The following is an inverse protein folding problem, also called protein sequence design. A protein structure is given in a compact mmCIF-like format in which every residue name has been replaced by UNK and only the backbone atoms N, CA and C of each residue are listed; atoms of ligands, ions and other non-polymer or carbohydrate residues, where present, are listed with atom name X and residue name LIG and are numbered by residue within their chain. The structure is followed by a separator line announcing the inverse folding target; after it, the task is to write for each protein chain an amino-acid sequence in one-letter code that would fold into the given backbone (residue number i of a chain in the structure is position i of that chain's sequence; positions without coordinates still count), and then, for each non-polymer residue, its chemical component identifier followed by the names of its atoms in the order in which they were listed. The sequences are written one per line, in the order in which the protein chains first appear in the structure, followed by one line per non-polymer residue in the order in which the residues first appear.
data_IF_579114291785
#
_entry.id   IF_579114291785
#
_cell.length_a   1.000
_cell.length_b   1.000
_cell.length_c   1.000
_cell.angle_alpha   90.00
_cell.angle_beta   90.00
_cell.angle_gamma   90.00
#
_symmetry.space_group_name_H-M   'P 1'
#
loop_
_entity.id
_entity.type
_entity.pdbx_description
1 polymer ?
#
# COMPACT_ATOMS: atom_id res chain seq x y z
N UNK A 1 -20.83 14.20 -14.68
CA UNK A 1 -19.34 14.72 -15.16
C UNK A 1 -18.92 14.07 -15.14
N UNK A 2 -18.51 13.87 -13.59
CA UNK A 2 -16.93 12.92 -13.30
C UNK A 2 -17.01 11.50 -13.76
N UNK A 3 -18.59 11.28 -13.26
CA UNK A 3 -18.81 9.57 -13.12
C UNK A 3 -18.76 9.57 -15.12
N UNK A 4 -18.60 9.92 -15.48
CA UNK A 4 -19.13 9.98 -17.68
C UNK A 4 -17.65 9.61 -18.08
N UNK A 5 -17.20 10.70 -17.74
CA UNK A 5 -15.18 10.70 -18.24
C UNK A 5 -14.70 9.18 -17.27
N UNK A 6 -14.95 9.16 -16.08
CA UNK A 6 -14.41 8.02 -15.74
C UNK A 6 -14.81 6.53 -16.13
N UNK A 7 -15.85 6.54 -16.66
CA UNK A 7 -16.89 5.52 -17.59
C UNK A 7 -16.08 5.28 -18.96
N UNK A 8 -15.44 6.41 -19.38
CA UNK A 8 -15.25 6.11 -20.63
C UNK A 8 -14.06 5.79 -20.82
N UNK A 9 -13.23 6.42 -19.54
CA UNK A 9 -11.73 6.04 -19.29
C UNK A 9 -11.91 4.59 -18.90
N UNK A 10 -12.11 3.98 -18.25
CA UNK A 10 -12.52 2.71 -18.07
C UNK A 10 -13.12 1.71 -19.32
N UNK A 11 -13.87 2.32 -20.19
CA UNK A 11 -14.11 1.25 -21.30
C UNK A 11 -12.84 1.31 -22.31
N UNK A 12 -12.18 2.16 -22.38
CA UNK A 12 -10.77 2.19 -23.09
C UNK A 12 -9.65 0.80 -22.46
N UNK A 13 -9.88 1.19 -21.19
CA UNK A 13 -8.06 0.59 -20.64
C UNK A 13 -9.31 -1.03 -20.51
N UNK A 14 -10.25 -1.56 -20.49
CA UNK A 14 -10.98 -2.64 -20.50
C UNK A 14 -10.95 -3.60 -21.81
N UNK A 15 -10.51 -2.32 -22.87
CA UNK A 15 -9.46 -3.42 -24.01
C UNK A 15 -8.65 -4.10 -23.83
N UNK A 16 -7.93 -3.48 -23.05
CA UNK A 16 -6.60 -4.05 -22.83
C UNK A 16 -6.81 -5.01 -21.83
N UNK A 17 -7.15 -4.82 -20.86
CA UNK A 17 -7.83 -6.02 -19.79
C UNK A 17 -8.52 -7.14 -20.64
N UNK A 18 -9.26 -7.35 -21.18
CA UNK A 18 -10.34 -8.47 -22.22
C UNK A 18 -9.49 -8.95 -22.65
N UNK A 19 -7.74 -8.36 -23.30
CA UNK A 19 -7.08 -9.18 -24.19
C UNK A 19 -6.41 -10.17 -23.47
N UNK A 20 -5.80 -10.06 -22.22
CA UNK A 20 -5.46 -11.05 -21.34
C UNK A 20 -6.49 -11.44 -20.23
N UNK A 21 -7.55 -11.00 -19.87
CA UNK A 21 -7.92 -11.61 -18.74
C UNK A 21 -9.34 -11.65 -19.31
N UNK A 22 -9.96 -12.32 -20.50
CA UNK A 22 -11.65 -12.40 -21.59
C UNK A 22 -12.37 -12.15 -20.47
N UNK A 23 -12.57 -13.11 -19.40
CA UNK A 23 -13.68 -12.92 -18.47
C UNK A 23 -13.57 -11.92 -17.47
N UNK A 24 -13.44 -10.92 -17.09
CA UNK A 24 -13.56 -9.88 -16.52
C UNK A 24 -14.57 -8.57 -17.35
N UNK A 25 -15.24 -7.99 -16.29
CA UNK A 25 -16.03 -7.29 -17.11
C UNK A 25 -16.34 -6.55 -16.09
N UNK A 26 -16.37 -4.67 -16.99
CA UNK A 26 -16.92 -3.60 -15.78
C UNK A 26 -18.50 -3.67 -15.86
N UNK A 27 -18.64 -3.31 -15.02
CA UNK A 27 -19.83 -3.36 -14.23
C UNK A 27 -20.23 -2.03 -13.42
N UNK A 28 -21.16 -1.64 -13.44
CA UNK A 28 -21.83 -0.57 -12.18
C UNK A 28 -22.48 -0.89 -11.26
N UNK A 29 -22.25 -0.77 -10.33
CA UNK A 29 -22.77 -1.22 -9.09
C UNK A 29 -24.47 -0.44 -8.53
N UNK A 30 -25.40 -0.82 -7.64
CA UNK A 30 -25.97 -0.22 -7.50
C UNK A 30 -26.02 0.79 -6.71
N UNK A 31 -24.98 1.17 -5.94
CA UNK A 31 -24.12 2.37 -5.35
C UNK A 31 -23.87 3.76 -6.54
N UNK A 32 -23.48 3.19 -7.73
CA UNK A 32 -23.27 3.89 -8.78
C UNK A 32 -21.65 3.68 -8.82
N UNK A 33 -20.82 3.30 -8.11
CA UNK A 33 -19.42 2.82 -7.72
C UNK A 33 -19.57 1.56 -9.28
N UNK A 34 -17.96 2.41 -9.88
CA UNK A 34 -17.67 0.87 -11.23
C UNK A 34 -16.60 -0.07 -10.23
N UNK A 35 -17.15 -0.66 -10.83
CA UNK A 35 -16.67 -2.46 -10.72
C UNK A 35 -16.02 -3.21 -11.75
N UNK A 36 -15.14 -3.93 -11.20
CA UNK A 36 -14.70 -5.27 -12.62
C UNK A 36 -14.56 -6.55 -11.62
N UNK A 37 -15.70 -7.66 -12.37
CA UNK A 37 -15.66 -8.63 -11.56
C UNK A 37 -15.56 -9.47 -12.49
N UNK A 38 -15.04 -10.83 -11.90
CA UNK A 38 -14.91 -12.40 -13.24
C UNK A 38 -13.77 -12.88 -12.94
N UNK A 39 -13.74 -13.73 -13.43
CA UNK A 39 -12.72 -15.42 -13.00
C UNK A 39 -11.31 -15.00 -13.82
N UNK A 40 -10.01 -14.59 -13.06
CA UNK A 40 -8.56 -14.11 -13.72
C UNK A 40 -7.96 -15.23 -13.46
N UNK A 41 -7.60 -16.15 -14.63
CA UNK A 41 -6.99 -17.14 -14.99
C UNK A 41 -5.34 -16.63 -15.46
N UNK A 42 -4.70 -16.97 -14.72
CA UNK A 42 -3.42 -17.22 -15.51
C UNK A 42 -2.21 -18.28 -15.11
N UNK A 43 -1.26 -18.47 -16.06
CA UNK A 43 -0.35 -19.46 -15.94
C UNK A 43 1.20 -19.17 -16.32
N UNK A 44 1.88 -19.36 -15.21
CA UNK A 44 3.61 -18.89 -14.67
C UNK A 44 4.49 -19.51 -14.81
N UNK A 45 5.57 -19.79 -14.61
CA UNK A 45 7.09 -20.70 -14.51
C UNK A 45 7.60 -19.37 -13.48
N UNK A 46 8.44 -20.13 -12.37
CA UNK A 46 9.39 -19.72 -11.26
C UNK A 46 10.16 -21.38 -10.69
N UNK A 47 11.70 -20.61 -10.77
CA UNK A 47 12.79 -21.60 -10.64
C UNK A 47 11.64 -23.48 -11.09
N UNK A 48 11.30 -23.51 -12.31
CA UNK A 48 11.36 -24.32 -12.81
C UNK A 48 10.12 -25.06 -12.36
N UNK A 49 9.39 -24.53 -11.52
CA UNK A 49 7.76 -24.65 -10.96
C UNK A 49 6.62 -24.08 -11.73
N UNK A 50 6.00 -24.94 -12.44
CA UNK A 50 4.96 -24.10 -13.20
C UNK A 50 3.81 -24.00 -12.35
N UNK A 51 3.02 -22.37 -12.11
CA UNK A 51 1.30 -22.20 -11.45
C UNK A 51 0.78 -22.10 -12.62
N UNK A 52 -0.56 -22.60 -12.33
CA UNK A 52 -1.50 -22.37 -13.25
C UNK A 52 -2.60 -22.18 -12.16
N UNK A 53 -3.50 -20.90 -11.92
CA UNK A 53 -4.35 -20.73 -11.10
C UNK A 53 -5.72 -19.83 -12.05
N UNK A 54 -6.92 -20.33 -11.15
CA UNK A 54 -7.51 -18.92 -11.59
C UNK A 54 -8.58 -18.72 -10.54
N UNK A 55 -9.38 -17.47 -9.81
CA UNK A 55 -9.27 -16.82 -9.02
C UNK A 55 -10.88 -16.19 -9.42
N UNK A 56 -12.16 -15.69 -8.78
CA UNK A 56 -13.20 -15.03 -8.98
C UNK A 56 -12.97 -13.60 -8.27
N UNK A 57 -12.45 -12.49 -9.21
CA UNK A 57 -12.28 -11.37 -7.93
C UNK A 57 -13.06 -10.27 -8.10
N UNK A 58 -13.29 -9.70 -7.23
CA UNK A 58 -14.03 -7.98 -7.38
C UNK A 58 -12.69 -7.21 -7.27
N UNK A 59 -12.71 -6.02 -8.57
CA UNK A 59 -11.93 -4.62 -7.85
C UNK A 59 -12.79 -3.54 -8.18
N UNK A 60 -13.12 -2.99 -6.77
CA UNK A 60 -13.86 -1.72 -6.68
C UNK A 60 -12.74 -0.19 -7.21
N UNK A 61 -13.18 -0.01 -7.97
CA UNK A 61 -12.26 0.97 -8.31
C UNK A 61 -12.75 2.84 -7.88
N UNK A 62 -11.91 2.97 -7.13
CA UNK A 62 -12.12 4.39 -6.56
C UNK A 62 -12.90 6.25 -7.10
N UNK A 63 -14.03 6.60 -6.84
CA UNK A 63 -13.95 8.04 -7.36
C UNK A 63 -12.96 8.95 -7.94
N UNK A 64 -12.04 8.59 -7.24
CA UNK A 64 -10.62 9.07 -7.47
C UNK A 64 -9.47 8.53 -8.66
N UNK A 65 -10.21 7.38 -8.97
CA UNK A 65 -9.37 6.97 -10.34
C UNK A 65 -9.11 7.51 -11.07
N UNK A 66 -7.82 7.78 -12.01
CA UNK A 66 -6.48 7.24 -11.45
C UNK A 66 -5.78 7.50 -11.08
N UNK A 67 -5.99 8.88 -10.09
CA UNK A 67 -4.97 9.17 -8.71
C UNK A 67 -4.80 8.29 -7.71
N UNK A 68 -5.92 7.39 -7.62
CA UNK A 68 -5.78 6.27 -6.18
C UNK A 68 -6.05 4.60 -6.79
N UNK A 69 -5.27 3.71 -6.53
CA UNK A 69 -5.19 2.56 -6.68
C UNK A 69 -6.73 2.15 -6.55
N UNK A 70 -6.76 1.12 -7.63
CA UNK A 70 -8.51 0.13 -6.89
C UNK A 70 -7.72 -0.68 -5.81
N UNK A 71 -9.03 -1.44 -5.20
CA UNK A 71 -8.87 -2.34 -4.06
C UNK A 71 -9.42 -3.43 -4.88
N UNK A 72 -8.79 -4.75 -4.34
CA UNK A 72 -9.23 -6.21 -4.77
C UNK A 72 -10.03 -7.23 -3.78
N UNK A 73 -10.66 -7.55 -4.05
CA UNK A 73 -11.12 -9.31 -3.05
C UNK A 73 -11.40 -10.07 -4.20
N UNK A 74 -10.68 -11.30 -3.65
CA UNK A 74 -11.42 -12.96 -3.77
C UNK A 74 -12.59 -13.26 -3.82
N UNK A 75 -13.68 -13.18 -4.12
CA UNK A 75 -14.98 -13.71 -3.82
C UNK A 75 -14.87 -14.91 -4.13
N UNK A 76 -14.16 -15.94 -4.80
CA UNK A 76 -14.75 -17.21 -4.78
C UNK A 76 -14.12 -18.66 -3.08
N UNK A 77 -13.59 -17.39 -2.54
CA UNK A 77 -13.42 -17.80 -1.44
C UNK A 77 -12.02 -18.90 -1.40
N UNK A 78 -11.29 -19.08 -2.85
CA UNK A 78 -9.98 -19.94 -2.33
C UNK A 78 -8.98 -19.41 -1.55
N UNK A 79 -8.69 -18.11 -1.39
CA UNK A 79 -8.01 -17.75 -0.22
C UNK A 79 -8.47 -17.03 0.69
N UNK A 80 -7.97 -18.10 2.10
CA UNK A 80 -8.71 -17.73 3.54
C UNK A 80 -8.22 -16.36 3.86
N UNK A 81 -9.15 -15.99 4.86
CA UNK A 81 -9.35 -14.23 5.58
C UNK A 81 -7.74 -14.49 6.01
N UNK A 82 -7.25 -15.24 6.47
CA UNK A 82 -5.96 -14.77 7.48
C UNK A 82 -4.83 -15.15 6.49
N UNK A 83 -4.53 -14.85 4.84
CA UNK A 83 -3.64 -15.22 3.98
C UNK A 83 -3.81 -13.28 3.35
N UNK A 84 -3.32 -12.68 3.94
CA UNK A 84 -2.59 -11.24 3.80
C UNK A 84 -4.05 -10.27 2.96
N UNK A 85 -4.83 -10.29 4.13
CA UNK A 85 -6.13 -9.59 4.08
C UNK A 85 -6.55 -8.51 5.16
N UNK A 86 -7.50 -7.73 4.46
CA UNK A 86 -7.35 -6.12 5.27
C UNK A 86 -8.63 -6.49 5.87
N UNK A 87 -8.92 -5.35 7.36
CA UNK A 87 -10.49 -5.70 8.00
C UNK A 87 -11.46 -5.15 7.39
N UNK A 88 -11.52 -4.84 5.72
CA UNK A 88 -12.06 -4.40 4.93
C UNK A 88 -12.61 -6.09 4.12
N UNK A 89 -11.96 -6.75 4.48
CA UNK A 89 -11.74 -8.18 3.21
C UNK A 89 -11.71 -7.98 1.74
N UNK A 90 -10.81 -6.71 1.82
CA UNK A 90 -9.87 -6.35 1.04
C UNK A 90 -7.88 -7.34 0.72
N UNK A 91 -7.67 -7.76 0.29
CA UNK A 91 -6.59 -8.33 -0.32
C UNK A 91 -5.13 -7.27 0.20
N UNK A 92 -4.46 -8.04 1.12
CA UNK A 92 -3.37 -6.89 1.03
C UNK A 92 -2.08 -6.93 0.11
N UNK A 93 -2.25 -5.93 -0.68
CA UNK A 93 -0.85 -6.29 -1.72
C UNK A 93 0.49 -5.54 -1.78
N UNK A 94 0.16 -5.35 -0.36
CA UNK A 94 2.11 -4.43 0.33
C UNK A 94 1.83 -3.55 1.10
N UNK A 95 2.41 -2.65 1.65
CA UNK A 95 2.49 -1.64 2.17
C UNK A 95 1.69 -0.52 1.21
N UNK A 96 0.46 0.28 2.00
CA UNK A 96 -0.42 0.85 1.05
C UNK A 96 0.50 1.91 0.80
N UNK A 97 1.54 3.04 0.98
CA UNK A 97 2.37 3.90 0.37
C UNK A 97 2.89 3.01 -0.64
N UNK A 98 3.35 1.95 -1.37
CA UNK A 98 4.43 1.03 -1.81
C UNK A 98 3.42 0.85 -2.56
N UNK A 99 1.98 0.22 -2.84
CA UNK A 99 0.95 0.11 -3.60
C UNK A 99 0.85 1.46 -4.63
N UNK A 100 0.57 2.38 -4.45
CA UNK A 100 -0.17 3.91 -4.10
C UNK A 100 1.52 3.96 -5.46
N UNK A 101 2.46 4.12 -5.13
CA UNK A 101 3.66 4.58 -5.77
C UNK A 101 3.94 3.74 -6.90
N UNK A 102 3.64 1.86 -6.81
CA UNK A 102 3.40 1.40 -8.28
C UNK A 102 3.35 1.71 -8.98
N UNK A 103 1.35 1.43 -8.20
CA UNK A 103 0.56 1.97 -9.51
C UNK A 103 0.33 3.39 -9.58
N UNK A 104 0.88 4.37 -9.39
CA UNK A 104 1.13 5.77 -10.22
C UNK A 104 2.17 5.52 -11.53
N UNK A 105 3.47 5.42 -11.25
CA UNK A 105 3.96 4.62 -12.57
C UNK A 105 3.28 4.64 -13.92
N UNK A 106 2.51 3.54 -13.80
CA UNK A 106 1.02 3.68 -14.86
C UNK A 106 -0.45 3.01 -14.54
N UNK A 107 -0.84 4.25 -13.81
CA UNK A 107 -2.07 4.19 -13.63
C UNK A 107 -3.19 3.82 -14.26
N UNK A 108 -2.97 2.39 -15.01
CA UNK A 108 -4.10 1.85 -15.69
C UNK A 108 -4.50 0.45 -15.13
N UNK A 109 -5.66 0.36 -15.16
CA UNK A 109 -5.97 -1.23 -14.80
C UNK A 109 -5.28 -2.37 -15.28
N UNK A 110 -4.71 -2.42 -16.56
CA UNK A 110 -3.93 -3.65 -16.83
C UNK A 110 -2.72 -3.73 -16.03
N UNK A 111 -1.91 -2.96 -15.99
CA UNK A 111 -0.72 -2.13 -15.15
C UNK A 111 -0.92 -2.91 -13.26
N UNK A 112 -2.13 -2.21 -12.78
CA UNK A 112 -2.78 -2.71 -11.66
C UNK A 112 -2.73 -4.46 -11.38
N UNK A 113 -3.71 -4.80 -12.58
CA UNK A 113 -3.70 -6.35 -12.99
C UNK A 113 -2.53 -7.23 -12.57
N UNK A 114 -1.50 -6.78 -13.95
CA UNK A 114 -0.46 -7.30 -14.21
C UNK A 114 0.70 -7.44 -12.97
N UNK A 115 0.96 -6.00 -12.39
CA UNK A 115 2.16 -5.92 -11.89
C UNK A 115 2.10 -5.93 -10.37
N UNK A 116 0.70 -6.02 -9.54
CA UNK A 116 0.37 -5.88 -8.29
C UNK A 116 -0.98 -7.63 -8.01
N UNK A 117 -2.27 -7.48 -8.89
CA UNK A 117 -2.67 -8.62 -8.22
C UNK A 117 -2.53 -9.86 -8.76
N UNK A 118 -2.30 -10.08 -9.59
CA UNK A 118 -1.45 -10.93 -10.52
C UNK A 118 0.04 -11.83 -9.61
N UNK A 119 0.87 -11.01 -9.49
CA UNK A 119 1.80 -11.18 -8.65
C UNK A 119 1.21 -11.81 -6.85
N UNK A 120 0.14 -11.20 -6.11
CA UNK A 120 -0.34 -11.49 -4.92
C UNK A 120 -1.06 -12.99 -5.16
N UNK A 121 -1.82 -12.78 -5.99
CA UNK A 121 -2.39 -14.12 -6.38
C UNK A 121 -1.97 -15.60 -6.87
N UNK A 122 -0.32 -15.12 -7.72
CA UNK A 122 0.19 -16.06 -8.07
C UNK A 122 1.43 -16.29 -6.49
N UNK A 123 1.81 -15.64 -5.58
CA UNK A 123 2.28 -16.07 -4.30
C UNK A 123 1.53 -16.66 -3.66
N UNK A 124 -0.16 -16.61 -3.52
CA UNK A 124 -1.24 -17.64 -2.87
C UNK A 124 -1.28 -18.97 -3.47
N UNK A 125 -1.13 -19.11 -4.99
CA UNK A 125 -1.56 -20.31 -5.80
C UNK A 125 0.61 -20.92 -5.70
N UNK A 126 1.19 -20.40 -5.81
CA UNK A 126 2.52 -20.91 -5.12
C UNK A 126 2.56 -21.54 -3.95
N UNK A 127 2.09 -20.66 -3.14
CA UNK A 127 2.15 -21.28 -1.17
C UNK A 127 1.27 -22.57 -1.28
N UNK A 128 0.11 -22.58 -1.87
CA UNK A 128 -1.00 -23.50 -1.57
C UNK A 128 -0.56 -24.74 -2.32
N UNK A 129 0.05 -24.76 -3.12
CA UNK A 129 0.87 -26.25 -3.95
C UNK A 129 2.25 -26.30 -3.44
N UNK A 130 3.36 -25.46 -2.73
CA UNK A 130 4.59 -25.93 -2.84
C UNK A 130 5.12 -25.59 -1.14
N UNK A 131 4.16 -24.89 -0.63
CA UNK A 131 4.25 -25.03 1.17
C UNK A 131 5.44 -23.71 1.08
N UNK A 132 5.65 -22.82 0.33
CA UNK A 132 6.65 -21.97 -0.08
C UNK A 132 6.34 -20.26 -0.47
N UNK A 133 6.97 -19.11 -0.17
CA UNK A 133 6.91 -18.06 -0.53
C UNK A 133 7.48 -18.12 -1.87
N UNK A 134 6.81 -17.21 -2.73
CA UNK A 134 7.99 -16.88 -4.00
C UNK A 134 8.94 -16.20 -4.21
N UNK A 135 8.27 -15.01 -3.38
CA UNK A 135 9.23 -13.95 -2.88
C UNK A 135 9.50 -13.74 -1.56
N UNK A 136 9.52 -14.17 -0.67
CA UNK A 136 10.14 -14.48 0.81
C UNK A 136 8.67 -13.80 0.99
N UNK A 137 8.20 -13.87 2.53
CA UNK A 137 7.50 -12.87 3.38
C UNK A 137 7.99 -11.66 3.84
N UNK A 138 7.02 -10.69 3.69
CA UNK A 138 7.52 -9.54 4.51
C UNK A 138 6.55 -9.37 6.12
N UNK A 139 7.45 -9.11 6.97
CA UNK A 139 6.59 -9.06 8.07
C UNK A 139 4.91 -8.54 7.90
N UNK A 140 4.28 -8.37 8.60
CA UNK A 140 2.54 -8.05 8.35
C UNK A 140 2.60 -6.83 9.74
N UNK A 141 1.98 -5.67 9.39
CA UNK A 141 1.42 -4.78 10.56
C UNK A 141 3.03 -3.45 10.24
N UNK A 142 3.40 -3.28 11.57
CA UNK A 142 4.01 -2.61 11.39
C UNK A 142 5.24 -3.23 11.47
N UNK A 143 5.47 -3.97 11.71
CA UNK A 143 7.02 -4.93 11.38
C UNK A 143 7.31 -4.31 9.28
N UNK A 144 6.28 -4.75 8.85
CA UNK A 144 6.56 -4.97 7.89
C UNK A 144 6.21 -3.05 7.07
N UNK A 145 5.93 -2.25 7.91
CA UNK A 145 5.95 -0.87 7.52
C UNK A 145 7.10 -0.43 7.79
N UNK A 146 7.65 -0.96 9.43
CA UNK A 146 9.19 -0.39 9.06
C UNK A 146 10.30 -1.00 8.25
N UNK A 147 10.17 -2.19 7.68
CA UNK A 147 10.75 -2.71 7.02
C UNK A 147 11.09 -2.22 5.68
N UNK A 148 9.55 -1.64 5.07
CA UNK A 148 9.66 -1.18 3.46
C UNK A 148 10.45 0.36 4.43
N UNK A 149 9.55 1.17 4.92
CA UNK A 149 10.14 2.96 5.28
C UNK A 149 11.92 2.51 5.69
N UNK A 150 12.61 1.49 5.83
CA UNK A 150 13.86 1.55 5.96
C UNK A 150 14.30 1.30 4.54
N UNK A 151 13.62 0.85 3.87
CA UNK A 151 14.21 0.42 2.27
C UNK A 151 14.10 1.58 1.30
N UNK A 152 12.97 2.56 2.03
CA UNK A 152 12.94 3.40 0.85
C UNK A 152 13.80 4.50 1.24
N UNK A 153 13.90 4.68 2.31
CA UNK A 153 14.85 6.17 3.02
C UNK A 153 16.04 5.36 2.97
N UNK A 154 16.87 4.49 2.74
CA UNK A 154 18.22 3.60 3.30
C UNK A 154 18.27 4.06 4.64
N UNK A 155 17.60 3.63 5.39
CA UNK A 155 18.27 3.48 6.84
C UNK A 155 17.78 2.43 7.89
N UNK A 156 18.52 2.17 8.81
CA UNK A 156 18.36 0.60 9.48
C UNK A 156 17.93 1.08 10.88
N UNK A 157 17.97 1.90 11.12
CA UNK A 157 16.98 2.30 12.77
C UNK A 157 15.75 2.65 12.68
N UNK A 158 15.05 2.07 13.42
CA UNK A 158 13.57 2.04 13.70
C UNK A 158 12.87 3.16 14.53
N UNK A 159 14.01 3.86 15.56
CA UNK A 159 13.95 5.58 15.91
C UNK A 159 13.73 6.85 14.80
N UNK A 160 14.88 6.20 13.99
CA UNK A 160 15.13 7.01 12.43
C UNK A 160 13.32 6.81 11.72
N UNK A 161 13.12 6.05 11.27
CA UNK A 161 12.07 5.51 10.73
C UNK A 161 10.60 6.11 10.97
N UNK A 162 10.40 6.14 12.79
CA UNK A 162 9.35 6.87 13.17
C UNK A 162 9.80 8.71 13.33
N UNK A 163 11.24 9.02 13.15
CA UNK A 163 11.42 9.87 12.95
C UNK A 163 11.23 10.73 11.56
N UNK A 164 10.94 10.23 10.53
CA UNK A 164 10.41 10.88 8.62
C UNK A 164 8.64 10.24 9.03
N UNK A 165 8.89 9.55 9.80
CA UNK A 165 7.19 9.33 9.87
C UNK A 165 6.39 10.13 10.67
N UNK A 166 7.08 10.83 11.58
CA UNK A 166 6.28 12.32 12.57
C UNK A 166 6.52 13.35 11.39
N UNK A 167 7.49 13.54 10.45
CA UNK A 167 7.74 14.59 9.78
C UNK A 167 6.56 14.70 8.39
N UNK A 168 6.05 13.05 8.16
CA UNK A 168 5.05 12.90 7.11
C UNK A 168 4.08 13.52 7.81
N UNK A 169 3.64 13.04 9.06
CA UNK A 169 2.27 12.86 9.19
C UNK A 169 1.39 14.29 10.00
N UNK A 170 2.77 15.25 10.40
CA UNK A 170 2.81 16.90 10.16
C UNK A 170 2.76 17.32 9.05
N UNK A 171 1.51 17.96 8.76
CA UNK A 171 1.93 18.72 7.61
C UNK A 171 2.30 20.09 7.49
N UNK A 172 3.40 19.88 8.38
CA UNK A 172 4.68 20.89 8.33
C UNK A 172 5.59 20.61 7.71
N UNK A 173 5.99 20.24 6.28
CA UNK A 173 7.51 20.05 5.94
C UNK A 173 8.62 21.28 5.77
N UNK A 174 9.54 21.18 6.81
CA UNK A 174 10.14 22.10 6.90
C UNK A 174 11.78 21.85 6.52
N UNK A 175 11.96 21.78 5.25
CA UNK A 175 12.91 21.45 4.85
C UNK A 175 14.60 21.77 5.19
N UNK A 176 14.63 22.85 6.36
CA UNK A 176 15.34 23.32 6.88
C UNK A 176 16.17 22.95 8.60
N UNK A 177 14.59 22.08 8.55
CA UNK A 177 15.57 21.24 9.92
C UNK A 177 16.66 19.78 9.50
N UNK A 178 16.76 19.66 10.80
CA UNK A 178 18.04 18.41 10.78
C UNK A 178 16.82 17.37 10.22
N UNK A 179 18.22 16.66 9.43
CA UNK A 179 17.42 15.78 8.77
C UNK A 179 17.42 14.12 9.97
N UNK A 180 16.35 13.10 10.46
CA UNK A 180 16.72 12.47 11.27
C UNK A 180 17.34 11.21 11.25
N UNK A 181 18.05 11.55 10.17
CA UNK A 181 19.09 9.91 9.82
C UNK A 181 20.78 11.01 10.72
N UNK A 182 20.68 11.21 11.25
CA UNK A 182 22.26 11.74 12.04
C UNK A 182 22.98 12.22 10.89
N UNK A 183 22.81 12.63 9.94
CA UNK A 183 24.22 12.73 9.04
C UNK A 183 24.42 13.80 8.78
N UNK A 184 24.36 14.74 10.05
CA UNK A 184 24.22 16.07 9.80
C UNK A 184 23.84 17.09 9.35
N UNK A 185 23.06 16.93 7.81
CA UNK A 185 22.42 17.75 7.00
C UNK A 185 20.96 18.22 7.30
N UNK A 186 20.72 19.11 6.80
CA UNK A 186 19.38 19.72 6.57
C UNK A 186 18.61 18.56 6.02
N UNK A 187 17.23 18.59 6.23
CA UNK A 187 16.22 17.74 5.41
C UNK A 187 16.20 17.58 4.02
N UNK A 188 16.28 18.85 3.21
CA UNK A 188 15.85 18.94 2.11
C UNK A 188 17.24 18.99 1.08
N UNK A 189 18.34 18.89 1.84
CA UNK A 189 19.45 18.60 1.20
C UNK A 189 19.98 16.78 1.83
N UNK A 190 19.13 16.06 2.32
CA UNK A 190 19.32 14.79 2.54
C UNK A 190 17.99 13.66 1.78
N UNK A 191 16.53 13.42 2.90
CA UNK A 191 15.76 12.74 2.55
C UNK A 191 14.46 13.45 2.33
N UNK A 192 14.96 15.19 2.08
CA UNK A 192 13.59 15.88 1.46
C UNK A 192 13.24 15.25 0.34
N UNK A 193 14.20 14.61 -0.65
CA UNK A 193 13.17 14.09 -1.79
C UNK A 193 12.40 13.23 -2.13
N UNK A 194 12.81 12.29 -0.49
CA UNK A 194 11.95 11.11 -0.91
C UNK A 194 10.60 11.21 -0.14
N UNK A 195 10.48 12.39 1.11
CA UNK A 195 9.77 12.30 1.60
C UNK A 195 8.43 13.18 0.73
N UNK A 196 8.72 13.88 -0.02
CA UNK A 196 7.95 14.84 -1.07
C UNK A 196 7.04 13.68 -1.77
N UNK A 197 8.18 12.92 -2.94
CA UNK A 197 7.75 11.82 -3.68
C UNK A 197 6.52 11.12 -2.94
N UNK A 198 7.10 10.81 -0.96
CA UNK A 198 5.70 9.46 -0.60
C UNK A 198 4.81 10.27 -0.01
N UNK A 199 4.64 11.83 0.36
CA UNK A 199 3.20 12.45 0.12
C UNK A 199 2.70 12.83 -0.96
N UNK A 200 2.89 12.84 -2.37
CA UNK A 200 2.34 13.15 -3.57
C UNK A 200 1.54 11.73 -3.77
N UNK A 201 1.75 10.75 -2.85
CA UNK A 201 0.97 9.32 -2.96
C UNK A 201 0.49 9.06 -1.81
N UNK A 202 0.39 9.87 -0.49
CA UNK A 202 -0.26 9.10 0.69
C UNK A 202 -0.86 10.55 1.30
N UNK A 203 -1.71 10.70 2.13
CA UNK A 203 -2.26 12.06 3.22
C UNK A 203 -1.49 12.00 4.40
N UNK A 204 -1.34 13.19 5.19
CA UNK A 204 -0.68 12.88 6.49
C UNK A 204 -1.99 12.40 7.36
N UNK A 205 -2.70 11.73 7.43
CA UNK A 205 -3.56 11.35 8.17
C UNK A 205 -3.69 9.79 8.25
N UNK A 206 -2.84 9.76 7.02
CA UNK A 206 -2.14 8.09 6.95
C UNK A 206 -0.99 7.69 7.27
N UNK A 207 0.05 8.44 6.81
CA UNK A 207 0.90 8.61 8.07
C UNK A 207 1.09 8.84 9.23
N UNK A 208 -0.09 9.43 9.98
CA UNK A 208 -0.26 9.44 11.05
C UNK A 208 -0.61 8.09 11.86
N UNK A 209 -1.61 7.59 10.88
CA UNK A 209 -2.30 6.09 11.27
C UNK A 209 -1.08 5.07 10.95
N UNK A 210 -0.20 5.01 10.03
CA UNK A 210 0.87 4.03 10.43
C UNK A 210 1.81 4.30 11.15
N UNK A 211 2.07 5.81 11.56
CA UNK A 211 3.20 6.06 12.99
C UNK A 211 3.02 5.68 13.66
N UNK A 212 1.60 5.80 14.31
CA UNK A 212 0.68 5.09 15.70
C UNK A 212 1.06 3.90 15.32
N UNK A 213 0.89 2.72 14.49
CA UNK A 213 0.77 1.50 14.31
C UNK A 213 2.40 1.22 14.54
N UNK A 214 3.73 1.85 14.27
CA UNK A 214 4.69 1.58 14.77
C UNK A 214 5.23 2.07 15.79
N UNK A 215 4.68 3.32 16.27
CA UNK A 215 4.84 3.62 17.80
C UNK A 215 4.33 2.41 18.71
N UNK A 216 3.44 1.83 18.58
CA UNK A 216 2.67 1.10 19.70
C UNK A 216 3.66 -0.13 19.45
N UNK A 217 4.09 -0.74 18.21
CA UNK A 217 4.80 -1.94 18.23
C UNK A 217 6.21 -1.60 18.86
N UNK A 218 6.92 -0.56 18.55
CA UNK A 218 8.11 -0.27 19.30
C UNK A 218 7.80 0.07 20.45
N UNK A 219 6.89 0.48 21.50
CA UNK A 219 6.95 0.47 22.64
C UNK A 219 6.80 -0.83 23.80
N UNK A 220 5.69 -1.46 23.09
CA UNK A 220 6.06 -3.20 23.25
C UNK A 220 7.15 -3.64 23.25
N UNK A 221 8.02 -3.74 22.08
CA UNK A 221 9.40 -4.20 22.08
C UNK A 221 10.47 -3.71 22.62
N UNK A 222 10.34 -2.33 23.22
CA UNK A 222 11.53 -1.51 23.78
C UNK A 222 11.24 -0.52 24.45
N UNK A 223 10.26 -0.74 25.48
CA UNK A 223 9.75 0.17 26.22
C UNK A 223 10.24 1.49 26.83
N UNK A 224 11.74 1.27 27.14
CA UNK A 224 12.13 1.78 28.02
C UNK A 224 13.40 2.94 26.98
N UNK A 225 13.15 2.85 25.83
CA UNK A 225 13.74 3.95 24.42
C UNK A 225 12.94 5.13 24.50
N UNK A 226 13.80 6.25 24.15
CA UNK A 226 13.55 7.39 24.38
C UNK A 226 12.64 7.94 23.12
N UNK A 227 11.56 8.46 23.18
CA UNK A 227 10.26 8.46 21.85
C UNK A 227 10.07 9.96 22.36
N UNK A 228 10.91 11.05 23.06
CA UNK A 228 10.29 12.60 22.86
C UNK A 228 10.38 12.80 21.71
N UNK A 229 11.56 12.88 20.84
CA UNK A 229 11.51 13.27 19.59
C UNK A 229 11.08 12.89 18.52
N UNK A 230 10.08 12.12 18.61
CA UNK A 230 9.91 11.14 17.62
C UNK A 230 8.07 11.21 17.23
N UNK A 231 7.42 12.11 18.74
CA UNK A 231 6.13 12.28 18.41
C UNK A 231 5.29 13.47 17.68
N UNK A 232 4.61 13.24 16.49
CA UNK A 232 4.16 14.18 15.86
C UNK A 232 3.43 15.31 16.93
N UNK A 233 3.08 16.66 16.30
CA UNK A 233 2.52 18.08 16.98
C UNK A 233 1.27 17.39 16.94
N UNK A 234 0.44 16.90 16.62
CA UNK A 234 -0.94 16.82 16.03
C UNK A 234 -1.11 16.03 17.31
N UNK A 235 -0.61 15.47 18.10
CA UNK A 235 -0.83 14.33 18.96
C UNK A 235 -0.77 14.93 20.52
N UNK A 236 0.61 15.53 20.63
CA UNK A 236 0.93 16.54 21.62
C UNK A 236 -0.51 17.43 21.79
N UNK A 237 -0.45 18.41 20.59
CA UNK A 237 -1.83 19.18 20.71
C UNK A 237 -3.20 18.63 20.93
N UNK A 238 -2.95 17.52 20.65
CA UNK A 238 -4.58 17.09 21.23
C UNK A 238 -4.19 16.55 22.87
N UNK A 239 -3.45 15.94 23.14
CA UNK A 239 -2.95 15.68 24.86
C UNK A 239 -3.54 17.08 25.32
N UNK A 240 -3.00 18.30 25.34
CA UNK A 240 -3.01 19.49 26.22
C UNK A 240 -3.94 20.19 25.82
N UNK A 241 -5.23 19.38 25.18
CA UNK A 241 -6.33 19.71 25.20
C UNK A 241 -7.51 19.67 25.93
N UNK A 242 -6.99 17.80 26.07
CA UNK A 242 -7.41 16.87 27.30
C UNK A 242 -7.44 17.29 28.24
N UNK A 243 -6.33 18.04 28.41
CA UNK A 243 -5.56 18.14 30.31
C UNK A 243 -6.22 19.59 30.70
N UNK A 244 -6.94 20.47 30.55
CA UNK A 244 -7.82 21.53 30.69
C UNK A 244 -9.33 21.83 30.85
#
# INVERSE_FOLDING_TARGET
MISDELFQTLLQQMKAVRALFPDLCLEQAEDGRFVVRGSLGFQTQRDGKVVEAEYEIEINIPDTYPQSPPVVRETGGKIPEDFHTNGDTTRCLGVPLEVRMRFSEHATLIHYLTGQVVPFLFSHAYFSLYGDMPFGERPHGAAGLLDFYKELLGVEQDLVVLGFLRILADDDYKGHVPCPCGRGLILRKCHGQQLREARDHQRASDFLNEWIAVFKYLVEQAPNADYRGVVPKRIMKAHRRRAI
#
